data_IF_901421807872
#
_entry.id   IF_901421807872
#
_cell.length_a   1.000
_cell.length_b   1.000
_cell.length_c   1.000
_cell.angle_alpha   90.00
_cell.angle_beta   90.00
_cell.angle_gamma   90.00
#
_symmetry.space_group_name_H-M   'P 1'
#
loop_
_entity.id
_entity.type
_entity.pdbx_description
1 polymer ?
#
# COMPACT_ATOMS: atom_id res chain seq x y z
N UNK A 1 -8.58 -6.10 -15.32
CA UNK A 1 -7.68 -7.25 -15.35
C UNK A 1 -7.66 -8.24 -14.57
N UNK A 2 -7.33 -9.42 -15.69
CA UNK A 2 -7.31 -10.79 -14.68
C UNK A 2 -6.09 -11.15 -14.54
N UNK A 3 -5.21 -10.85 -13.23
CA UNK A 3 -4.37 -11.44 -12.51
C UNK A 3 -3.85 -12.80 -12.74
N UNK A 4 -4.55 -13.56 -13.64
CA UNK A 4 -5.13 -14.74 -14.15
C UNK A 4 -4.65 -15.42 -15.51
N UNK A 5 -4.90 -14.20 -15.78
CA UNK A 5 -4.47 -14.31 -17.53
C UNK A 5 -3.84 -13.63 -18.22
N UNK A 6 -2.23 -13.80 -18.39
CA UNK A 6 -1.36 -12.88 -18.74
C UNK A 6 -1.85 -11.69 -20.31
N UNK A 7 -2.67 -12.10 -20.93
CA UNK A 7 -2.93 -11.69 -21.78
C UNK A 7 -3.87 -10.28 -21.95
N UNK A 8 -4.98 -10.90 -20.62
CA UNK A 8 -5.52 -9.37 -20.48
C UNK A 8 -4.70 -8.32 -19.44
N UNK A 9 -3.86 -9.02 -18.94
CA UNK A 9 -2.98 -7.83 -18.32
C UNK A 9 -1.86 -7.16 -19.03
N UNK A 10 -1.02 -7.85 -19.74
CA UNK A 10 -0.02 -7.06 -20.75
C UNK A 10 -0.82 -6.49 -21.82
N UNK A 11 -2.42 -6.17 -22.17
CA UNK A 11 -2.53 -5.17 -23.12
C UNK A 11 -2.69 -3.67 -22.88
N UNK A 12 -2.40 -2.71 -23.67
CA UNK A 12 -2.25 -1.66 -23.48
C UNK A 12 -3.33 -1.02 -23.21
N UNK A 13 -4.67 -1.44 -24.06
CA UNK A 13 -5.92 -0.86 -23.44
C UNK A 13 -6.50 -0.71 -21.63
N UNK A 14 -6.28 -1.94 -21.85
CA UNK A 14 -6.61 -2.55 -20.27
C UNK A 14 -5.54 -1.75 -19.43
N UNK A 15 -5.00 -1.75 -19.30
CA UNK A 15 -3.80 -0.95 -18.74
C UNK A 15 -4.52 0.42 -18.80
N UNK A 16 -4.30 1.04 -20.01
CA UNK A 16 -4.88 2.61 -19.96
C UNK A 16 -6.28 2.78 -18.75
N UNK A 17 -6.99 1.73 -18.98
CA UNK A 17 -8.84 2.00 -19.04
C UNK A 17 -8.43 1.62 -16.84
N UNK A 18 -7.70 1.26 -16.60
CA UNK A 18 -6.87 0.58 -14.77
C UNK A 18 -6.75 1.97 -14.77
N UNK A 19 -5.22 2.70 -15.30
CA UNK A 19 -4.35 3.90 -14.94
C UNK A 19 -5.59 4.77 -14.60
N UNK A 20 -6.65 5.48 -15.68
CA UNK A 20 -7.45 6.42 -15.32
C UNK A 20 -8.63 6.22 -14.26
N UNK A 21 -9.53 4.98 -14.04
CA UNK A 21 -9.82 4.10 -12.92
C UNK A 21 -8.60 4.36 -11.59
N UNK A 22 -7.92 4.64 -11.43
CA UNK A 22 -7.02 5.20 -10.09
C UNK A 22 -6.76 6.67 -10.17
N UNK A 23 -7.01 7.28 -11.10
CA UNK A 23 -6.99 8.71 -11.39
C UNK A 23 -8.18 9.15 -10.17
N UNK A 24 -9.53 8.35 -10.50
CA UNK A 24 -10.83 9.16 -10.52
C UNK A 24 -10.13 8.39 -9.04
N UNK A 25 -9.62 7.61 -8.10
CA UNK A 25 -9.82 7.02 -7.13
C UNK A 25 -9.13 7.25 -6.22
N UNK A 26 -8.04 8.15 -6.77
CA UNK A 26 -6.76 8.81 -5.88
C UNK A 26 -7.54 10.38 -5.50
N UNK A 27 -8.03 10.94 -6.58
CA UNK A 27 -9.29 12.21 -6.40
C UNK A 27 -10.04 11.99 -5.36
N UNK A 28 -10.78 11.10 -5.34
CA UNK A 28 -11.42 10.80 -4.56
C UNK A 28 -10.83 10.72 -2.55
N UNK A 29 -9.85 9.96 -2.81
CA UNK A 29 -9.11 10.04 -1.62
C UNK A 29 -8.63 10.98 -0.91
N UNK A 30 -8.09 11.86 -1.98
CA UNK A 30 -7.69 13.47 -1.58
C UNK A 30 -8.93 14.36 -1.22
N UNK A 31 -10.08 14.13 -1.86
CA UNK A 31 -11.46 15.11 -1.50
C UNK A 31 -11.64 14.53 -0.15
N UNK A 32 -11.53 13.11 0.42
CA UNK A 32 -12.13 12.78 1.64
C UNK A 32 -10.74 13.29 2.81
N UNK A 33 -9.49 13.44 2.54
CA UNK A 33 -8.53 13.99 3.11
C UNK A 33 -8.63 15.04 3.67
N UNK A 34 -9.31 15.93 2.62
CA UNK A 34 -9.00 17.28 2.31
C UNK A 34 -9.60 17.96 3.64
N UNK A 35 -10.73 17.19 4.29
CA UNK A 35 -11.81 17.46 5.56
C UNK A 35 -11.28 17.75 6.68
N UNK A 36 -9.69 17.23 6.78
CA UNK A 36 -9.27 17.00 8.08
C UNK A 36 -7.89 18.15 8.01
N UNK A 37 -7.16 18.72 9.22
CA UNK A 37 -6.13 19.68 9.49
C UNK A 37 -5.21 18.46 8.90
N UNK A 38 -3.68 19.38 8.24
CA UNK A 38 -2.23 18.73 8.42
C UNK A 38 -2.35 17.49 9.70
N UNK A 39 -2.71 17.94 10.93
CA UNK A 39 -2.76 17.08 11.84
C UNK A 39 -0.71 16.44 12.15
N UNK A 40 0.21 17.49 12.26
CA UNK A 40 1.81 16.58 12.20
C UNK A 40 2.27 15.81 13.30
N UNK A 41 1.36 15.64 14.73
CA UNK A 41 1.59 14.70 15.36
C UNK A 41 1.46 13.20 15.02
N UNK A 42 0.40 12.93 14.00
CA UNK A 42 0.12 11.42 13.64
C UNK A 42 0.90 11.23 12.52
N UNK A 43 2.05 12.04 12.48
CA UNK A 43 3.18 11.39 11.66
C UNK A 43 4.58 11.48 12.38
N UNK A 44 5.01 12.35 13.69
CA UNK A 44 5.82 12.41 14.47
C UNK A 44 5.90 10.89 15.09
N UNK A 45 7.12 10.48 15.00
CA UNK A 45 8.07 9.06 15.59
C UNK A 45 8.06 8.88 17.88
N UNK A 46 7.30 8.63 18.15
CA UNK A 46 6.92 8.41 19.67
C UNK A 46 6.48 10.00 19.86
N UNK A 47 5.63 10.71 19.52
CA UNK A 47 4.79 11.95 19.75
C UNK A 47 4.04 11.46 20.94
N UNK A 48 4.90 12.31 22.58
CA UNK A 48 4.44 12.22 23.74
C UNK A 48 2.81 11.79 23.87
N UNK A 49 1.62 12.75 23.02
CA UNK A 49 0.32 12.67 23.12
C UNK A 49 -0.68 11.21 22.43
N UNK A 50 0.68 10.85 21.74
CA UNK A 50 0.03 9.59 20.89
C UNK A 50 0.92 8.57 20.83
N UNK A 51 1.71 8.34 22.14
CA UNK A 51 2.66 7.16 22.67
C UNK A 51 1.57 5.87 22.47
N UNK A 52 2.17 4.59 21.47
CA UNK A 52 1.66 3.34 21.35
C UNK A 52 2.59 2.41 22.02
N UNK A 53 2.27 1.72 22.93
CA UNK A 53 2.98 0.83 24.17
C UNK A 53 3.76 -0.13 22.93
N UNK A 54 4.71 -0.74 23.67
CA UNK A 54 6.01 -1.36 22.48
C UNK A 54 5.81 -0.86 21.33
N UNK A 55 5.82 0.06 21.33
CA UNK A 55 6.33 0.48 19.42
C UNK A 55 6.46 1.83 19.33
N UNK A 56 7.37 1.58 18.24
CA UNK A 56 8.72 2.62 17.95
C UNK A 56 8.54 3.13 16.41
N UNK A 57 7.82 4.22 16.58
CA UNK A 57 7.45 5.20 15.01
C UNK A 57 6.13 5.67 15.45
N UNK A 58 5.48 5.96 14.00
CA UNK A 58 4.27 7.26 14.14
C UNK A 58 3.44 6.74 14.22
N UNK A 59 1.90 7.36 14.95
CA UNK A 59 1.02 6.73 14.73
C UNK A 59 0.38 6.23 13.48
N UNK A 60 0.75 6.65 12.42
CA UNK A 60 0.43 6.27 11.02
C UNK A 60 0.75 5.04 11.10
N UNK A 61 2.22 4.93 11.06
CA UNK A 61 3.55 3.89 10.98
C UNK A 61 2.21 2.35 11.89
N UNK A 62 2.01 2.58 12.92
CA UNK A 62 1.31 1.45 13.77
C UNK A 62 0.26 1.34 12.91
N UNK A 63 -0.70 2.21 12.35
CA UNK A 63 -2.07 2.13 12.05
C UNK A 63 -1.77 1.08 10.81
N UNK A 64 -0.66 1.41 10.00
CA UNK A 64 -1.10 0.72 8.17
C UNK A 64 -0.25 -0.40 8.66
N UNK A 65 0.64 -0.54 9.61
CA UNK A 65 1.67 -1.78 9.68
C UNK A 65 0.86 -2.88 10.08
N UNK A 66 -0.19 -2.32 10.90
CA UNK A 66 -1.22 -3.82 11.95
C UNK A 66 -2.46 -4.12 10.70
N UNK A 67 -2.56 -3.16 9.43
CA UNK A 67 -3.22 -3.13 8.75
C UNK A 67 -2.81 -4.09 7.32
N UNK A 68 -1.29 -4.04 7.54
CA UNK A 68 -0.73 -5.00 6.49
C UNK A 68 -0.62 -6.66 7.18
N UNK A 69 -0.16 -6.30 7.96
CA UNK A 69 -0.18 -7.78 9.12
C UNK A 69 -1.68 -8.45 8.58
N UNK A 70 -3.09 -7.90 9.34
CA UNK A 70 -4.09 -8.46 8.62
C UNK A 70 -4.43 -8.68 7.50
N UNK A 71 -4.06 -8.01 6.23
CA UNK A 71 -4.32 -8.30 4.92
C UNK A 71 -3.34 -9.56 4.24
N UNK A 72 -2.64 -9.44 4.91
CA UNK A 72 -1.13 -10.60 4.35
C UNK A 72 -1.75 -11.90 4.51
N UNK A 73 -2.54 -12.05 5.71
CA UNK A 73 -2.85 -12.89 5.83
C UNK A 73 -3.96 -13.78 5.46
N UNK A 74 -4.70 -12.78 4.66
CA UNK A 74 -5.75 -13.37 3.46
C UNK A 74 -5.25 -12.79 2.08
N UNK A 75 -4.07 -12.74 2.04
CA UNK A 75 -3.72 -12.86 0.63
C UNK A 75 -2.92 -11.97 -0.05
N UNK A 76 -3.26 -10.92 0.22
CA UNK A 76 -3.27 -9.27 -0.30
C UNK A 76 -2.26 -9.30 -1.20
N UNK A 77 -0.78 -9.44 0.01
CA UNK A 77 0.37 -9.50 -0.62
C UNK A 77 0.76 -10.35 -1.62
N UNK A 78 0.00 -11.73 -1.71
CA UNK A 78 0.21 -12.70 -3.28
C UNK A 78 -0.30 -12.45 -4.61
N UNK A 79 -1.10 -11.05 -4.39
CA UNK A 79 -1.15 -10.16 -5.87
C UNK A 79 -0.28 -9.72 -6.15
N UNK A 80 0.08 -9.88 -7.62
CA UNK A 80 1.28 -8.88 -8.49
C UNK A 80 1.20 -7.24 -8.60
N UNK A 81 0.17 -7.19 -8.44
CA UNK A 81 -0.42 -5.37 -8.12
C UNK A 81 -0.32 -5.00 -6.76
N UNK A 82 -0.06 -5.77 -5.53
CA UNK A 82 -0.36 -5.21 -3.98
C UNK A 82 1.37 -5.01 -3.58
N UNK A 83 1.80 -4.04 -3.83
CA UNK A 83 3.27 -3.60 -2.87
C UNK A 83 3.22 -3.71 -1.50
N UNK A 84 3.83 -4.36 -0.57
CA UNK A 84 3.54 -3.80 0.89
C UNK A 84 4.51 -2.57 1.35
N UNK A 85 4.25 -1.88 2.18
CA UNK A 85 4.91 -0.80 2.72
C UNK A 85 5.64 -1.14 4.34
N UNK A 86 5.52 -2.12 4.65
CA UNK A 86 6.17 -2.89 6.13
C UNK A 86 6.19 -4.41 5.12
N UNK A 87 7.33 -4.66 4.43
CA UNK A 87 7.61 -6.40 4.01
C UNK A 87 7.91 -6.97 4.80
N UNK A 88 8.79 -6.48 6.07
CA UNK A 88 9.49 -6.81 6.99
C UNK A 88 8.19 -7.85 8.08
N UNK A 89 7.33 -6.91 8.57
CA UNK A 89 5.83 -7.30 8.87
C UNK A 89 4.90 -8.17 8.34
N UNK A 90 4.89 -8.09 7.54
CA UNK A 90 3.41 -8.99 6.14
C UNK A 90 3.90 -10.79 6.93
N UNK A 91 2.77 -11.22 7.00
CA UNK A 91 2.55 -12.30 7.51
C UNK A 91 1.99 -13.48 5.96
N UNK A 92 2.78 -14.78 6.50
CA UNK A 92 1.80 -15.63 5.19
C UNK A 92 0.43 -16.25 5.30
N UNK A 93 -0.22 -16.07 4.34
CA UNK A 93 -1.67 -16.42 3.98
C UNK A 93 -1.85 -18.02 4.77
N UNK A 94 -2.84 -17.60 5.95
CA UNK A 94 -3.75 -18.85 5.85
C UNK A 94 -4.99 -19.61 4.92
N UNK A 95 -5.07 -19.22 4.11
CA UNK A 95 -5.93 -19.44 3.18
C UNK A 95 -5.61 -20.28 1.92
N UNK A 96 -5.75 -20.56 1.47
CA UNK A 96 -5.18 -21.53 0.18
C UNK A 96 -4.39 -20.55 -1.14
N UNK A 97 -3.10 -20.82 -1.30
CA UNK A 97 -3.18 -19.43 -1.93
C UNK A 97 -3.42 -19.82 -3.50
N UNK A 98 -3.53 -18.87 -4.19
CA UNK A 98 -3.43 -18.62 -5.44
C UNK A 98 -2.84 -18.72 -6.53
N UNK A 99 -2.63 -19.55 -7.54
CA UNK A 99 -1.56 -19.81 -8.34
C UNK A 99 -1.72 -18.70 -9.75
N UNK A 100 -1.07 -17.59 -9.12
CA UNK A 100 -0.59 -16.61 -9.92
C UNK A 100 0.21 -16.68 -11.03
N UNK A 101 0.09 -17.05 -11.95
CA UNK A 101 0.97 -17.09 -13.51
C UNK A 101 2.33 -15.85 -13.35
N UNK A 102 3.53 -16.34 -13.72
CA UNK A 102 4.64 -15.68 -13.57
C UNK A 102 4.33 -14.02 -14.82
N UNK A 103 3.49 -12.90 -14.09
CA UNK A 103 3.38 -12.30 -15.49
C UNK A 103 4.81 -11.34 -15.50
N UNK A 104 4.87 -10.82 -14.75
CA UNK A 104 6.39 -9.60 -14.40
C UNK A 104 7.77 -10.35 -14.52
N UNK A 105 8.93 -9.81 -14.47
CA UNK A 105 10.30 -10.69 -14.62
C UNK A 105 10.26 -10.86 -12.87
N UNK A 106 11.22 -12.43 -12.43
CA UNK A 106 10.89 -12.91 -11.12
C UNK A 106 11.09 -11.93 -9.43
N UNK A 107 12.05 -10.69 -10.40
CA UNK A 107 12.36 -9.65 -9.50
C UNK A 107 11.39 -8.00 -8.86
N UNK A 108 10.15 -8.46 -9.85
CA UNK A 108 9.21 -7.67 -9.74
C UNK A 108 8.57 -6.97 -7.81
N UNK A 109 9.01 -8.17 -7.21
CA UNK A 109 8.73 -7.70 -5.83
C UNK A 109 9.67 -6.74 -5.37
N UNK A 110 10.57 -7.00 -5.83
CA UNK A 110 11.99 -6.27 -5.20
C UNK A 110 11.85 -4.52 -5.40
N UNK A 111 10.84 -4.35 -6.75
CA UNK A 111 10.90 -3.01 -7.26
C UNK A 111 10.14 -2.32 -6.18
N UNK A 112 10.16 -1.93 -5.14
CA UNK A 112 9.49 -1.08 -3.89
C UNK A 112 10.13 0.04 -3.49
N UNK A 113 9.11 1.34 -3.98
CA UNK A 113 8.87 2.47 -3.38
C UNK A 113 8.29 3.58 -2.61
N UNK A 114 7.83 2.08 -1.61
CA UNK A 114 7.01 2.65 -1.18
C UNK A 114 7.29 4.04 0.24
N UNK A 115 8.69 3.94 0.43
CA UNK A 115 9.34 4.53 1.59
C UNK A 115 9.32 6.01 1.04
N UNK A 116 9.45 6.18 -0.46
CA UNK A 116 10.18 7.33 -1.19
C UNK A 116 8.21 8.25 -1.35
N UNK A 117 7.44 7.04 -1.69
CA UNK A 117 5.93 7.56 -1.74
C UNK A 117 5.42 8.04 -0.47
N UNK A 118 5.82 7.33 0.70
CA UNK A 118 5.53 7.91 1.88
C UNK A 118 6.03 9.27 2.36
N UNK A 119 7.82 9.02 2.29
CA UNK A 119 7.99 10.40 2.54
C UNK A 119 7.54 11.90 0.97
N UNK A 120 7.31 11.29 -0.05
CA UNK A 120 6.64 12.26 -0.83
C UNK A 120 5.70 12.94 0.20
N UNK A 121 4.48 12.05 -0.21
CA UNK A 121 2.86 12.21 0.64
C UNK A 121 2.93 12.95 1.59
N UNK A 122 3.86 12.64 2.83
CA UNK A 122 3.87 13.52 4.03
C UNK A 122 4.81 15.03 3.42
N UNK A 123 5.63 15.02 3.31
CA UNK A 123 6.82 16.28 2.92
C UNK A 123 5.99 17.59 2.17
N UNK A 124 4.89 17.15 0.94
CA UNK A 124 4.56 17.67 0.30
C UNK A 124 2.96 18.18 -0.04
N UNK A 125 2.04 16.69 0.91
CA UNK A 125 0.69 17.07 0.91
C UNK A 125 0.20 17.90 2.24
N UNK A 126 1.20 17.47 3.12
CA UNK A 126 1.26 17.85 4.54
C UNK A 126 1.66 19.04 5.47
N UNK A 127 2.79 19.41 4.84
CA UNK A 127 3.59 20.46 5.21
C UNK A 127 2.95 21.85 4.05
#
# INVERSE_FOLDING_TARGET
MDFTKPETVLNLQNIRDELVRMEDSIIFKFIERSHFATCPSVYEANHPGLEIPNFKGSFLDWALSNLEIAHSRIRRFESPDETPFFPDKIQKSFLPSINYPQILAPYAPEVNYNDKIKKFILKRLYH
#
